data_IF_157929891499
#
_entry.id   IF_157929891499
#
_cell.length_a   1.000
_cell.length_b   1.000
_cell.length_c   1.000
_cell.angle_alpha   90.00
_cell.angle_beta   90.00
_cell.angle_gamma   90.00
#
_symmetry.space_group_name_H-M   'P 1'
#
loop_
_entity.id
_entity.type
_entity.pdbx_description
1 polymer ?
#
# COMPACT_ATOMS: atom_id res chain seq x y z
N UNK A 1 25.61 22.91 -5.69
CA UNK A 1 26.37 21.02 -5.66
C UNK A 1 25.07 20.30 -6.89
N UNK A 2 25.29 20.07 -7.85
CA UNK A 2 23.72 19.46 -8.33
C UNK A 2 23.45 18.02 -7.51
N UNK A 3 22.78 18.42 -6.64
CA UNK A 3 22.15 16.99 -6.08
C UNK A 3 21.69 15.94 -6.83
N UNK A 4 22.26 14.44 -6.96
CA UNK A 4 21.86 13.62 -7.57
C UNK A 4 20.26 13.27 -7.74
N UNK A 5 19.43 12.85 -8.76
CA UNK A 5 18.56 12.59 -8.88
C UNK A 5 17.96 11.34 -7.99
N UNK A 6 18.96 10.49 -7.50
CA UNK A 6 19.39 8.69 -7.13
C UNK A 6 19.50 9.22 -5.59
N UNK A 7 18.96 8.62 -4.57
CA UNK A 7 19.97 8.01 -3.66
C UNK A 7 21.21 7.04 -3.66
N UNK A 8 20.79 6.12 -4.30
CA UNK A 8 22.36 4.70 -4.65
C UNK A 8 21.50 5.02 -6.22
N UNK A 9 22.61 5.80 -6.92
CA UNK A 9 22.62 6.22 -8.50
C UNK A 9 23.57 4.51 -8.93
N UNK A 10 24.23 4.07 -8.23
CA UNK A 10 24.26 2.73 -8.91
C UNK A 10 23.06 1.49 -8.85
N UNK A 11 22.35 1.28 -7.62
CA UNK A 11 21.83 0.82 -7.51
C UNK A 11 20.37 1.12 -8.44
N UNK A 12 20.27 2.13 -8.18
CA UNK A 12 18.74 2.32 -8.89
C UNK A 12 18.87 2.74 -10.73
N UNK A 13 20.22 2.24 -10.97
CA UNK A 13 20.63 3.12 -12.57
C UNK A 13 21.11 1.10 -13.22
N UNK A 14 21.17 0.43 -12.52
CA UNK A 14 21.80 -0.92 -12.14
C UNK A 14 21.19 -1.70 -13.67
N UNK A 15 22.04 -1.90 -14.94
CA UNK A 15 21.45 -3.05 -15.87
C UNK A 15 20.22 -3.38 -15.43
N UNK A 16 19.33 -4.05 -16.40
CA UNK A 16 18.59 -5.23 -15.81
C UNK A 16 18.87 -6.69 -15.68
N UNK A 17 19.92 -6.91 -16.74
CA UNK A 17 20.58 -8.27 -16.32
C UNK A 17 21.54 -8.11 -14.81
N UNK A 18 22.64 -7.01 -14.87
CA UNK A 18 22.94 -7.09 -13.43
C UNK A 18 22.05 -7.10 -12.32
N UNK A 19 21.24 -5.96 -12.23
CA UNK A 19 19.70 -6.74 -11.37
C UNK A 19 19.46 -7.67 -11.36
N UNK A 20 19.06 -8.34 -12.01
CA UNK A 20 18.46 -10.22 -12.01
C UNK A 20 19.41 -10.87 -11.38
N UNK A 21 20.35 -10.34 -11.93
CA UNK A 21 21.67 -11.80 -11.00
C UNK A 21 21.95 -10.92 -9.32
N UNK A 22 21.86 -9.67 -9.18
CA UNK A 22 21.93 -9.75 -8.10
C UNK A 22 20.63 -9.61 -7.06
N UNK A 23 19.40 -10.11 -7.80
CA UNK A 23 18.30 -10.63 -6.94
C UNK A 23 18.50 -12.25 -6.93
N UNK A 24 18.98 -12.37 -8.33
CA UNK A 24 19.21 -14.14 -7.61
C UNK A 24 20.11 -14.32 -6.60
N UNK A 25 21.67 -13.82 -6.94
CA UNK A 25 22.39 -13.84 -5.23
C UNK A 25 21.52 -13.58 -4.24
N UNK A 26 21.15 -12.65 -3.90
CA UNK A 26 20.54 -12.07 -2.86
C UNK A 26 19.30 -13.48 -2.62
N UNK A 27 18.71 -13.92 -3.30
CA UNK A 27 17.75 -14.83 -3.34
C UNK A 27 18.16 -16.19 -2.60
N UNK A 28 19.42 -16.55 -3.12
CA UNK A 28 19.67 -17.87 -2.38
C UNK A 28 19.94 -17.28 -1.50
N UNK A 29 20.52 -16.38 -0.91
CA UNK A 29 21.25 -16.13 0.77
C UNK A 29 20.28 -16.00 1.35
N UNK A 30 18.55 -15.66 1.84
CA UNK A 30 17.65 -15.82 2.19
C UNK A 30 17.08 -16.69 1.64
N UNK A 31 16.79 -17.74 1.04
CA UNK A 31 16.75 -18.69 1.31
C UNK A 31 17.30 -19.97 1.91
N UNK A 32 18.87 -19.60 1.34
CA UNK A 32 19.99 -20.68 2.24
C UNK A 32 19.36 -20.28 3.72
N UNK A 33 19.87 -18.85 4.00
CA UNK A 33 18.91 -18.72 5.90
C UNK A 33 18.09 -19.10 6.23
N UNK A 34 17.08 -18.71 5.62
CA UNK A 34 15.38 -19.48 5.84
C UNK A 34 15.55 -20.97 6.15
N UNK A 35 15.68 -22.04 5.20
CA UNK A 35 16.15 -23.44 5.71
C UNK A 35 16.56 -24.00 6.82
N UNK A 36 18.13 -22.46 6.97
CA UNK A 36 18.88 -23.49 8.09
C UNK A 36 18.16 -22.55 9.36
N UNK A 37 17.79 -21.75 9.86
CA UNK A 37 17.28 -20.95 10.53
C UNK A 37 16.16 -20.86 11.02
N UNK A 38 15.15 -21.47 10.14
CA UNK A 38 13.77 -21.61 10.58
C UNK A 38 13.20 -22.68 10.18
N UNK A 39 12.43 -23.14 11.87
CA UNK A 39 11.42 -24.60 11.51
C UNK A 39 10.56 -24.53 10.41
N UNK A 40 10.15 -23.23 10.38
CA UNK A 40 8.57 -23.13 9.51
C UNK A 40 9.25 -22.90 8.01
N UNK A 41 10.14 -22.54 7.61
CA UNK A 41 10.76 -23.05 6.15
C UNK A 41 11.40 -24.05 6.28
N UNK A 42 12.22 -24.05 7.06
CA UNK A 42 12.95 -25.54 6.90
C UNK A 42 11.53 -26.88 7.05
N UNK A 43 10.65 -26.71 7.29
CA UNK A 43 10.00 -27.37 7.21
C UNK A 43 8.90 -27.71 6.01
N UNK A 44 8.79 -26.45 5.35
CA UNK A 44 8.01 -26.29 4.06
C UNK A 44 8.82 -26.47 2.52
N UNK A 45 10.15 -26.26 3.24
CA UNK A 45 11.07 -26.63 1.39
C UNK A 45 11.13 -28.08 1.71
N UNK A 46 11.68 -28.75 3.05
CA UNK A 46 11.82 -30.59 2.90
C UNK A 46 10.79 -31.26 2.74
N UNK A 47 9.91 -30.50 2.80
CA UNK A 47 8.05 -30.99 2.83
C UNK A 47 7.82 -31.39 1.17
N UNK A 48 8.23 -30.28 0.40
CA UNK A 48 8.52 -30.12 -0.92
C UNK A 48 9.66 -30.61 -1.59
N UNK A 49 10.41 -31.32 -1.25
CA UNK A 49 11.59 -32.10 -1.31
C UNK A 49 12.73 -30.91 -2.29
N UNK A 50 12.97 -29.92 -1.66
CA UNK A 50 13.51 -28.72 -2.00
C UNK A 50 14.90 -28.55 -0.68
N UNK A 51 15.70 -28.02 -1.09
CA UNK A 51 17.33 -27.94 -0.28
C UNK A 51 17.81 -26.37 -1.16
N UNK A 52 18.68 -25.67 0.03
CA UNK A 52 19.09 -24.92 -1.15
C UNK A 52 20.57 -24.81 -2.20
N UNK A 53 20.57 -26.00 -2.70
CA UNK A 53 21.62 -26.71 -3.79
C UNK A 53 20.58 -27.26 -5.12
N UNK A 54 19.61 -26.44 -5.05
CA UNK A 54 18.79 -27.28 -6.14
C UNK A 54 18.18 -25.36 -6.80
N UNK A 55 19.08 -24.12 -6.14
CA UNK A 55 18.78 -23.15 -6.95
C UNK A 55 19.98 -23.31 -8.28
N UNK A 56 19.78 -22.94 -8.83
CA UNK A 56 20.92 -22.81 -9.73
C UNK A 56 20.90 -22.17 -10.85
N UNK A 57 19.36 -21.66 -11.42
CA UNK A 57 19.19 -20.74 -12.71
C UNK A 57 18.36 -19.27 -11.74
N UNK A 58 17.89 -18.37 -12.42
CA UNK A 58 16.87 -17.69 -11.68
C UNK A 58 15.55 -18.07 -11.86
N UNK A 59 14.93 -18.89 -13.21
CA UNK A 59 13.78 -19.46 -12.86
C UNK A 59 13.76 -20.47 -12.26
N UNK A 60 14.37 -20.90 -11.11
CA UNK A 60 14.27 -22.19 -10.21
C UNK A 60 13.50 -21.12 -8.96
N UNK A 61 13.68 -19.94 -8.67
CA UNK A 61 12.79 -19.21 -7.64
C UNK A 61 11.47 -19.62 -7.68
N UNK A 62 11.14 -19.87 -9.04
CA UNK A 62 9.64 -20.09 -9.08
C UNK A 62 9.07 -21.39 -8.88
N UNK A 63 10.20 -22.36 -8.66
CA UNK A 63 10.15 -23.67 -8.24
C UNK A 63 9.64 -23.69 -6.25
N UNK A 64 10.01 -22.57 -5.66
CA UNK A 64 10.47 -22.84 -4.41
C UNK A 64 8.61 -22.60 -4.19
N UNK A 65 8.43 -23.19 -2.82
CA UNK A 65 7.20 -23.15 -1.95
C UNK A 65 6.48 -22.00 -1.88
N UNK A 66 5.16 -21.40 -2.28
CA UNK A 66 4.82 -19.97 -1.62
C UNK A 66 4.78 -20.27 -0.12
N UNK A 67 4.68 -19.08 0.78
CA UNK A 67 4.30 -18.63 2.00
C UNK A 67 3.09 -17.94 1.53
N UNK A 68 2.09 -18.50 2.81
CA UNK A 68 0.26 -17.47 2.73
C UNK A 68 0.31 -16.92 4.17
N UNK A 69 -0.19 -16.19 4.27
CA UNK A 69 -0.30 -15.46 5.86
C UNK A 69 -1.12 -16.08 6.49
N UNK A 70 -1.90 -17.41 6.12
CA UNK A 70 -2.84 -18.35 7.14
C UNK A 70 -1.60 -19.34 7.25
N UNK A 71 -0.47 -19.44 6.92
CA UNK A 71 0.71 -20.16 7.28
C UNK A 71 1.34 -19.64 8.22
N UNK A 72 1.73 -18.00 8.07
CA UNK A 72 2.21 -17.45 9.23
C UNK A 72 1.68 -17.19 10.14
N UNK A 73 0.33 -17.20 10.33
CA UNK A 73 -0.61 -17.02 11.42
C UNK A 73 -0.31 -18.58 12.35
N UNK A 74 -0.57 -19.86 11.60
CA UNK A 74 -0.42 -20.89 12.03
C UNK A 74 1.03 -21.44 12.65
N UNK A 75 1.95 -21.04 12.17
CA UNK A 75 3.27 -20.98 12.78
C UNK A 75 3.79 -20.28 14.33
N UNK A 76 2.53 -19.18 14.58
CA UNK A 76 2.90 -17.74 15.36
C UNK A 76 1.78 -17.97 16.31
N UNK A 77 1.90 -17.36 17.82
CA UNK A 77 1.17 -16.69 18.07
C UNK A 77 1.38 -17.58 19.44
N UNK A 78 0.00 -18.43 20.32
CA UNK A 78 0.04 -18.79 21.87
C UNK A 78 0.16 -20.28 21.41
N UNK A 79 0.94 -20.43 22.62
CA UNK A 79 1.71 -22.13 22.57
C UNK A 79 2.89 -21.94 21.81
N UNK A 80 3.14 -21.31 20.96
CA UNK A 80 4.41 -21.67 19.70
C UNK A 80 5.70 -20.57 20.34
N UNK A 81 6.45 -21.48 20.45
CA UNK A 81 7.91 -20.93 21.09
C UNK A 81 9.02 -20.54 19.88
N UNK A 82 9.84 -19.38 20.09
CA UNK A 82 9.36 -18.61 21.09
C UNK A 82 8.65 -17.60 20.48
N UNK A 83 7.39 -17.07 21.75
CA UNK A 83 6.47 -16.66 21.46
C UNK A 83 7.04 -15.04 21.69
N UNK A 84 6.44 -13.98 20.49
CA UNK A 84 5.08 -14.69 19.83
C UNK A 84 5.22 -14.90 18.23
N UNK A 85 6.58 -15.16 17.61
CA UNK A 85 7.04 -15.04 16.51
C UNK A 85 6.84 -16.75 16.05
N UNK A 86 7.19 -17.63 16.86
CA UNK A 86 6.94 -19.10 16.72
C UNK A 86 7.81 -19.77 15.88
N UNK A 87 7.56 -20.61 15.11
CA UNK A 87 8.47 -21.59 14.24
C UNK A 87 9.13 -20.73 13.11
N UNK A 88 8.17 -19.56 12.65
CA UNK A 88 8.56 -18.60 11.82
C UNK A 88 10.06 -18.05 12.07
N UNK A 89 10.37 -17.26 13.17
CA UNK A 89 11.61 -16.43 13.57
C UNK A 89 12.77 -17.55 13.34
N UNK A 90 13.52 -16.66 13.02
CA UNK A 90 15.22 -17.71 12.36
C UNK A 90 16.44 -16.71 13.09
N UNK A 91 16.33 -15.71 13.72
CA UNK A 91 17.49 -15.79 14.75
C UNK A 91 17.34 -15.79 16.63
N UNK A 92 17.97 -15.60 17.26
CA UNK A 92 17.92 -16.11 18.71
C UNK A 92 16.61 -14.85 19.36
N UNK A 93 15.60 -15.21 20.06
CA UNK A 93 14.82 -13.80 20.81
C UNK A 93 15.54 -12.43 20.73
N UNK A 94 16.30 -12.29 21.70
CA UNK A 94 17.14 -11.63 22.46
C UNK A 94 18.19 -10.79 21.04
N UNK A 95 18.29 -11.26 20.09
CA UNK A 95 18.22 -10.13 18.70
C UNK A 95 16.95 -9.93 18.23
N UNK A 96 16.26 -9.58 18.81
CA UNK A 96 14.84 -9.17 18.29
C UNK A 96 14.71 -7.78 18.93
N UNK A 97 14.68 -6.53 18.51
CA UNK A 97 14.44 -5.17 18.96
C UNK A 97 13.80 -5.01 18.59
N UNK A 98 13.14 -4.89 17.98
CA UNK A 98 11.67 -3.98 17.20
C UNK A 98 10.75 -5.34 16.63
N UNK A 99 8.95 -4.81 17.58
CA UNK A 99 7.91 -5.73 17.36
C UNK A 99 6.75 -4.79 16.26
N UNK A 100 6.49 -5.97 15.78
CA UNK A 100 5.21 -4.60 14.85
C UNK A 100 4.05 -5.80 14.50
N UNK A 101 2.80 -5.31 13.96
CA UNK A 101 1.79 -6.30 13.95
C UNK A 101 0.85 -5.71 12.67
N UNK A 102 0.45 -6.82 12.37
CA UNK A 102 -0.85 -5.89 11.56
C UNK A 102 -1.99 -6.22 12.47
N UNK A 103 -3.29 -5.25 11.83
CA UNK A 103 -3.76 -5.12 12.44
C UNK A 103 -5.44 -6.02 12.74
N UNK A 104 -5.27 -7.36 12.04
CA UNK A 104 -5.85 -8.37 12.48
C UNK A 104 -7.17 -7.68 12.13
N UNK A 105 -7.96 -7.71 11.59
CA UNK A 105 -9.40 -6.67 10.78
C UNK A 105 -10.07 -7.97 10.59
N UNK A 106 -9.33 -9.50 9.95
CA UNK A 106 -10.03 -10.61 9.40
C UNK A 106 -9.35 -11.93 10.33
N UNK A 107 -9.26 -11.64 11.29
CA UNK A 107 -8.64 -13.12 12.25
C UNK A 107 -7.53 -12.21 13.22
N UNK A 108 -6.88 -13.26 13.69
CA UNK A 108 -5.61 -13.33 14.52
C UNK A 108 -4.27 -12.15 13.66
N UNK A 109 -4.40 -11.26 13.85
CA UNK A 109 -3.03 -10.73 14.04
C UNK A 109 -1.33 -11.48 13.48
N UNK A 110 -0.87 -11.30 12.64
CA UNK A 110 0.37 -11.46 12.29
C UNK A 110 1.95 -10.52 13.15
N UNK A 111 2.89 -11.26 14.10
CA UNK A 111 3.80 -10.52 14.38
C UNK A 111 4.74 -10.37 13.66
N UNK A 112 5.61 -9.78 13.71
CA UNK A 112 7.04 -9.17 12.89
C UNK A 112 7.91 -8.97 13.92
N UNK A 113 9.04 -10.16 13.76
CA UNK A 113 10.04 -9.43 14.33
C UNK A 113 11.47 -8.70 13.42
N UNK A 114 11.63 -8.19 13.80
CA UNK A 114 12.94 -7.32 13.20
C UNK A 114 14.14 -7.00 14.06
N UNK A 115 15.75 -7.56 13.44
CA UNK A 115 16.69 -7.14 13.96
C UNK A 115 16.92 -5.26 13.95
N UNK A 116 17.67 -5.04 14.62
CA UNK A 116 18.12 -3.42 14.00
C UNK A 116 18.73 -3.60 12.92
N UNK A 117 19.43 -4.22 12.27
CA UNK A 117 20.16 -4.31 11.24
C UNK A 117 18.49 -4.96 9.84
N UNK A 118 17.79 -5.55 10.27
CA UNK A 118 16.77 -5.62 9.43
C UNK A 118 15.62 -4.47 9.05
N UNK A 119 15.82 -3.65 10.77
CA UNK A 119 15.31 -2.31 10.68
C UNK A 119 15.53 -1.30 9.58
N UNK A 120 17.56 -1.14 9.91
CA UNK A 120 18.29 -0.20 9.72
C UNK A 120 17.86 -0.55 7.62
N UNK A 121 17.46 -2.15 7.40
CA UNK A 121 17.64 -1.91 5.68
C UNK A 121 16.64 -2.05 5.60
N UNK A 122 15.34 -2.02 5.82
CA UNK A 122 14.13 -1.29 5.86
C UNK A 122 13.89 0.31 5.78
N UNK A 123 14.27 0.16 6.55
CA UNK A 123 14.43 1.99 6.37
C UNK A 123 15.17 2.43 4.95
N UNK A 124 16.58 1.94 4.77
CA UNK A 124 17.03 2.59 4.01
C UNK A 124 15.88 2.16 2.20
N UNK A 125 15.53 1.21 2.25
CA UNK A 125 14.71 0.73 1.29
C UNK A 125 13.43 2.05 1.13
N UNK A 126 12.83 2.81 2.30
CA UNK A 126 11.78 3.57 2.17
C UNK A 126 12.52 4.75 2.04
N UNK A 127 14.13 5.03 2.49
CA UNK A 127 14.55 5.97 1.76
C UNK A 127 14.86 6.58 0.61
N UNK A 128 14.79 5.77 -0.07
CA UNK A 128 14.69 5.73 -2.00
C UNK A 128 13.43 6.22 -2.37
N UNK A 129 12.30 5.57 -1.96
CA UNK A 129 11.08 6.35 -2.07
C UNK A 129 11.20 8.06 -1.69
N UNK A 130 11.26 8.28 -0.67
CA UNK A 130 11.66 9.18 -0.18
C UNK A 130 11.87 10.60 -0.94
N UNK A 131 13.20 10.42 -1.43
CA UNK A 131 14.22 10.91 -2.24
C UNK A 131 14.05 11.01 -3.39
N UNK A 132 13.30 9.49 -3.95
CA UNK A 132 12.60 10.02 -5.64
C UNK A 132 11.70 10.93 -5.27
N UNK A 133 11.20 11.12 -4.75
CA UNK A 133 9.57 11.71 -5.10
C UNK A 133 10.40 13.09 -3.96
N UNK A 134 11.40 13.83 -4.19
CA UNK A 134 12.30 14.83 -4.10
C UNK A 134 12.46 15.32 -2.48
N UNK A 135 12.45 14.47 -1.61
CA UNK A 135 12.66 14.75 -0.20
C UNK A 135 13.84 15.47 -0.21
N UNK A 136 14.77 16.31 0.55
CA UNK A 136 15.36 16.43 1.19
C UNK A 136 15.90 16.89 2.27
N UNK A 137 16.50 17.17 3.03
CA UNK A 137 17.62 17.82 4.39
C UNK A 137 16.93 19.24 4.83
N UNK A 138 16.06 19.91 3.65
CA UNK A 138 15.30 20.97 3.70
C UNK A 138 13.90 21.03 4.15
N UNK A 139 13.38 19.76 4.19
CA UNK A 139 12.10 19.57 4.24
C UNK A 139 11.58 19.18 5.83
N UNK A 140 10.62 19.56 6.22
CA UNK A 140 10.05 19.32 7.56
C UNK A 140 8.51 18.64 7.17
N UNK A 141 8.91 17.52 7.67
CA UNK A 141 8.22 16.28 7.67
C UNK A 141 6.78 16.10 8.77
N UNK A 142 5.73 16.74 8.40
CA UNK A 142 4.66 16.37 9.72
C UNK A 142 3.92 14.49 9.64
N UNK A 143 3.79 13.97 10.81
CA UNK A 143 3.37 12.64 10.53
C UNK A 143 2.26 12.66 11.34
N UNK A 144 0.92 13.05 11.07
CA UNK A 144 -0.90 13.01 11.65
C UNK A 144 -1.01 11.77 12.11
N UNK A 145 0.22 11.05 12.50
CA UNK A 145 -0.69 9.71 13.30
C UNK A 145 0.00 9.30 14.81
N UNK A 146 -0.58 8.41 15.64
CA UNK A 146 0.04 7.58 16.23
C UNK A 146 0.76 6.50 15.49
N UNK A 147 1.77 6.52 16.01
CA UNK A 147 2.87 5.57 15.19
C UNK A 147 2.13 3.97 15.73
N UNK A 148 1.94 3.48 17.01
CA UNK A 148 1.66 2.69 17.58
C UNK A 148 2.64 1.07 16.97
N UNK A 149 1.96 0.27 17.73
CA UNK A 149 2.86 -1.08 16.69
C UNK A 149 2.40 -1.32 15.41
N UNK A 150 2.39 -0.31 14.57
CA UNK A 150 2.29 -0.95 13.47
C UNK A 150 3.45 -0.34 12.63
N UNK A 151 4.02 -0.74 11.32
CA UNK A 151 5.51 -0.17 11.09
C UNK A 151 5.52 1.05 10.14
N UNK A 152 4.24 1.74 9.70
CA UNK A 152 4.20 2.49 8.54
C UNK A 152 4.76 3.84 9.15
N UNK A 153 4.37 4.43 10.08
CA UNK A 153 5.02 6.00 10.45
C UNK A 153 6.23 5.69 11.33
N UNK A 154 6.22 4.64 11.66
CA UNK A 154 7.91 4.55 12.49
C UNK A 154 9.03 4.38 10.97
N UNK A 155 8.85 3.48 10.11
CA UNK A 155 9.77 3.82 8.82
C UNK A 155 9.92 4.65 8.47
N UNK A 156 8.29 5.59 7.88
CA UNK A 156 8.57 7.11 7.42
C UNK A 156 9.47 7.78 8.78
N UNK A 157 9.25 7.81 9.60
CA UNK A 157 9.88 8.61 10.72
C UNK A 157 11.63 8.60 10.43
N UNK A 158 11.77 7.21 10.97
CA UNK A 158 13.34 7.29 10.29
C UNK A 158 13.78 6.81 9.07
N UNK A 159 13.08 6.85 8.06
CA UNK A 159 13.53 7.13 6.89
C UNK A 159 13.60 8.72 5.97
N UNK A 160 12.72 9.38 6.63
CA UNK A 160 13.07 10.76 7.05
C UNK A 160 14.08 11.33 7.88
N UNK A 161 14.80 11.00 9.27
CA UNK A 161 16.00 11.43 9.50
C UNK A 161 17.19 10.70 8.90
N UNK A 162 16.71 9.62 8.11
CA UNK A 162 18.26 9.40 7.31
C UNK A 162 18.06 9.69 5.96
N UNK A 163 17.40 10.53 5.38
CA UNK A 163 17.62 11.72 4.65
C UNK A 163 17.96 13.24 5.19
N UNK A 164 17.92 13.41 6.58
CA UNK A 164 18.42 14.53 7.02
C UNK A 164 17.09 15.41 6.95
N UNK A 165 15.99 14.68 7.24
CA UNK A 165 15.03 15.84 7.18
C UNK A 165 13.94 16.33 8.60
N UNK A 166 13.50 17.33 8.68
CA UNK A 166 13.29 17.40 10.54
C UNK A 166 11.79 16.64 10.47
N UNK A 167 11.21 15.07 11.23
CA UNK A 167 10.66 14.91 10.91
C UNK A 167 9.52 15.25 12.67
N UNK A 168 8.26 15.63 12.58
CA UNK A 168 7.66 16.16 13.40
C UNK A 168 6.51 15.04 13.54
N UNK A 169 6.59 14.49 14.61
CA UNK A 169 5.65 13.55 14.75
C UNK A 169 3.97 14.08 15.68
N UNK A 170 3.08 14.08 15.16
CA UNK A 170 1.65 14.62 15.06
C UNK A 170 0.66 13.75 16.18
N UNK A 171 1.64 12.52 16.80
CA UNK A 171 0.44 11.41 16.77
C UNK A 171 -0.97 11.35 17.88
N UNK A 172 -0.59 12.34 18.89
CA UNK A 172 -2.11 12.39 20.39
C UNK A 172 -2.52 14.01 20.17
N UNK A 173 -2.27 14.44 18.72
CA UNK A 173 -3.11 15.51 18.49
C UNK A 173 -4.38 15.35 17.82
N UNK A 174 -5.44 15.94 17.85
CA UNK A 174 -6.35 15.76 17.40
C UNK A 174 -5.94 16.71 16.20
N UNK A 175 -7.26 16.35 14.98
CA UNK A 175 -6.88 17.13 13.58
C UNK A 175 -7.19 18.85 13.45
N UNK A 176 -7.46 19.19 14.17
CA UNK A 176 -7.44 20.96 14.36
C UNK A 176 -6.04 21.28 14.68
N UNK A 177 -5.71 20.43 16.02
CA UNK A 177 -4.41 20.98 16.72
C UNK A 177 -3.23 20.49 15.47
N UNK A 178 -3.37 19.79 14.67
CA UNK A 178 -2.15 18.70 13.59
C UNK A 178 -1.84 20.31 12.78
N UNK A 179 -2.82 20.23 12.22
CA UNK A 179 -3.18 21.37 11.58
C UNK A 179 -2.66 22.54 11.89
N UNK A 180 -2.83 23.38 12.97
CA UNK A 180 -2.21 24.40 13.56
C UNK A 180 -1.01 24.30 13.79
N UNK A 181 -0.12 23.12 14.01
CA UNK A 181 0.76 22.66 14.47
C UNK A 181 1.88 22.53 13.09
N UNK A 182 1.24 21.94 11.97
CA UNK A 182 1.71 22.13 10.91
C UNK A 182 1.74 23.83 10.28
N UNK A 183 1.32 24.55 10.14
CA UNK A 183 0.85 25.94 9.96
C UNK A 183 2.20 26.53 11.17
N UNK A 184 2.22 26.36 12.25
CA UNK A 184 3.37 27.06 13.58
C UNK A 184 4.87 26.67 12.72
N UNK A 185 5.17 25.39 12.31
CA UNK A 185 6.11 24.84 12.09
C UNK A 185 6.28 24.60 10.66
N UNK A 186 5.43 25.44 10.20
CA UNK A 186 5.89 25.41 8.46
C UNK A 186 6.34 23.94 7.99
N UNK A 187 5.70 23.03 8.32
CA UNK A 187 5.40 22.01 7.64
C UNK A 187 5.60 22.16 6.44
N UNK A 188 7.02 21.23 5.58
CA UNK A 188 6.62 20.95 4.08
C UNK A 188 6.17 19.90 3.11
N UNK A 189 6.62 19.03 4.25
CA UNK A 189 5.52 17.50 3.34
C UNK A 189 4.93 16.73 4.71
N UNK A 190 3.89 15.88 3.88
CA UNK A 190 3.34 15.44 5.89
C UNK A 190 2.96 13.59 4.80
N UNK A 191 2.93 12.95 5.68
CA UNK A 191 2.66 11.32 5.58
C UNK A 191 1.47 11.06 5.89
N UNK A 192 0.17 10.27 4.71
CA UNK A 192 -1.29 10.18 5.46
C UNK A 192 -2.09 8.93 4.47
N UNK A 193 -3.02 8.71 5.01
CA UNK A 193 -3.79 7.96 4.24
C UNK A 193 -4.84 8.95 3.24
N UNK A 194 -4.76 8.41 2.48
CA UNK A 194 -5.59 8.98 1.46
C UNK A 194 -6.95 9.71 1.98
N UNK A 195 -7.75 9.02 2.44
CA UNK A 195 -9.02 9.50 3.26
C UNK A 195 -8.59 10.45 4.27
N UNK A 196 -7.43 10.13 5.00
CA UNK A 196 -7.25 11.28 6.31
C UNK A 196 -6.43 12.70 5.64
N UNK A 197 -5.86 12.37 4.43
CA UNK A 197 -5.47 13.76 3.60
C UNK A 197 -6.31 14.48 3.29
N UNK A 198 -7.59 13.98 2.80
CA UNK A 198 -9.12 15.04 2.17
C UNK A 198 -9.56 15.49 3.50
N UNK A 199 -9.89 14.83 4.64
CA UNK A 199 -10.65 14.72 5.92
C UNK A 199 -10.30 16.30 6.52
N UNK A 200 -8.76 16.21 6.45
CA UNK A 200 -7.55 17.07 7.16
C UNK A 200 -7.61 18.35 6.07
N UNK A 201 -8.23 18.18 4.79
CA UNK A 201 -8.58 19.24 4.27
C UNK A 201 -9.75 20.10 4.23
N UNK A 202 -10.44 19.11 4.23
CA UNK A 202 -11.61 19.55 4.81
C UNK A 202 -12.21 20.30 5.98
N UNK A 203 -11.22 19.37 7.55
CA UNK A 203 -11.32 20.34 8.96
C UNK A 203 -10.39 21.92 8.45
N UNK A 204 -9.46 21.95 7.96
CA UNK A 204 -8.96 23.25 7.81
C UNK A 204 -9.82 23.72 7.30
N UNK A 205 -10.24 23.80 6.03
CA UNK A 205 -11.12 25.18 5.63
C UNK A 205 -12.36 25.15 6.87
N UNK A 206 -13.04 24.42 7.45
CA UNK A 206 -13.52 25.09 8.58
C UNK A 206 -13.20 25.59 9.80
N UNK A 207 -11.97 25.34 9.79
CA UNK A 207 -11.53 26.17 10.76
C UNK A 207 -10.76 27.46 10.15
N UNK A 208 -10.98 27.84 9.11
CA UNK A 208 -10.72 29.41 7.73
C UNK A 208 -9.52 29.08 7.48
N UNK A 209 -9.27 28.05 7.39
CA UNK A 209 -7.99 28.13 7.06
C UNK A 209 -7.94 27.44 5.28
N UNK A 210 -7.38 28.36 4.41
CA UNK A 210 -7.00 27.62 3.12
C UNK A 210 -6.17 26.91 2.84
N UNK A 211 -5.68 25.40 2.30
CA UNK A 211 -4.15 24.70 2.97
C UNK A 211 -3.17 25.04 1.85
N UNK A 212 -3.86 25.61 0.87
CA UNK A 212 -2.83 25.97 -0.33
C UNK A 212 -2.11 27.29 -0.20
N UNK A 213 -2.93 28.20 0.71
CA UNK A 213 -2.27 29.35 1.01
C UNK A 213 -1.96 29.47 2.23
N UNK A 214 -2.28 29.13 3.06
CA UNK A 214 -2.33 29.31 4.63
C UNK A 214 -0.74 28.30 4.97
N UNK A 215 -0.97 26.99 4.44
CA UNK A 215 0.22 25.68 4.87
C UNK A 215 1.33 26.24 4.21
N UNK A 216 2.37 25.32 4.36
CA UNK A 216 3.25 25.09 3.54
C UNK A 216 3.92 23.50 3.06
N UNK A 217 2.63 23.15 2.84
CA UNK A 217 2.92 21.59 2.15
C UNK A 217 2.84 21.72 0.97
N UNK A 218 4.30 21.03 0.40
CA UNK A 218 4.33 20.98 -1.22
C UNK A 218 4.31 19.31 -1.50
N UNK A 219 4.52 18.45 -0.55
CA UNK A 219 4.86 16.61 -1.11
C UNK A 219 3.71 16.59 0.49
N UNK A 220 3.09 15.03 -0.49
CA UNK A 220 1.95 14.39 0.47
C UNK A 220 2.51 12.83 -0.14
N UNK A 221 2.97 12.36 0.60
CA UNK A 221 2.69 10.87 0.66
C UNK A 221 1.72 9.91 1.21
N UNK A 222 1.48 9.19 0.36
CA UNK A 222 -0.05 8.51 0.59
C UNK A 222 0.34 6.97 0.68
N UNK A 223 -0.43 6.49 1.76
CA UNK A 223 -0.39 4.84 2.07
C UNK A 223 -1.59 4.53 2.34
N UNK A 224 -1.59 3.14 2.33
CA UNK A 224 -2.49 2.17 3.63
C UNK A 224 -3.74 1.59 2.83
N UNK A 225 -4.37 2.93 2.06
CA UNK A 225 -5.28 2.17 1.06
C UNK A 225 -5.37 3.01 -0.62
N UNK A 226 -6.47 2.36 -0.97
CA UNK A 226 -6.18 2.54 -2.57
C UNK A 226 -5.90 4.67 -2.33
N UNK A 227 -6.18 4.91 -3.69
CA UNK A 227 -6.54 6.53 -3.74
C UNK A 227 -5.20 6.88 -4.67
N UNK A 228 -4.08 6.86 -4.07
CA UNK A 228 -2.60 7.54 -4.49
C UNK A 228 -2.72 7.47 -6.03
N UNK A 229 -2.60 5.88 -6.71
CA UNK A 229 -2.80 6.14 -8.07
C UNK A 229 -4.18 5.86 -8.76
N UNK A 230 -5.28 6.49 -7.61
CA UNK A 230 -6.60 6.98 -8.93
C UNK A 230 -6.44 7.89 -9.31
N UNK A 231 -6.19 8.61 -10.64
CA UNK A 231 -6.09 9.90 -10.93
C UNK A 231 -7.20 10.86 -10.11
N UNK A 232 -8.04 10.21 -9.88
CA UNK A 232 -9.76 11.42 -9.47
C UNK A 232 -9.30 11.36 -8.21
N UNK A 233 -8.76 10.59 -7.30
CA UNK A 233 -8.93 10.79 -5.70
C UNK A 233 -7.48 11.95 -5.60
N UNK A 234 -6.40 11.22 -6.62
CA UNK A 234 -4.89 12.03 -6.34
C UNK A 234 -5.36 14.00 -6.93
N UNK A 235 -5.89 13.82 -7.35
CA UNK A 235 -6.34 14.98 -8.15
C UNK A 235 -7.25 16.06 -7.00
N UNK A 236 -7.95 15.35 -6.44
CA UNK A 236 -8.75 16.37 -5.29
C UNK A 236 -7.79 16.33 -4.42
N UNK A 237 -7.14 15.28 -3.78
CA UNK A 237 -6.27 15.76 -2.89
C UNK A 237 -4.93 16.97 -3.25
N UNK A 238 -4.09 17.02 -4.36
CA UNK A 238 -3.90 17.69 -5.08
C UNK A 238 -4.26 19.18 -4.98
N UNK A 239 -5.71 19.74 -5.63
CA UNK A 239 -6.04 20.60 -5.64
C UNK A 239 -6.56 21.12 -4.22
N UNK A 240 -6.89 20.34 -3.17
CA UNK A 240 -6.86 20.68 -1.83
C UNK A 240 -5.95 21.03 -0.88
N UNK A 241 -4.73 20.58 -1.28
CA UNK A 241 -3.64 20.97 -0.56
C UNK A 241 -2.76 22.06 -1.49
N UNK A 242 -3.04 22.05 -2.33
CA UNK A 242 -1.83 22.76 -3.72
C UNK A 242 -0.22 22.36 -3.87
N UNK A 243 -0.52 20.77 -3.33
CA UNK A 243 0.64 19.70 -3.00
C UNK A 243 1.18 18.83 -4.04
N UNK A 244 2.09 18.47 -4.68
CA UNK A 244 2.15 17.19 -4.75
C UNK A 244 1.73 15.95 -4.22
N UNK A 245 1.31 14.62 -4.51
CA UNK A 245 0.35 13.49 -3.78
C UNK A 245 1.22 12.18 -4.77
N UNK A 246 1.91 11.47 -4.17
CA UNK A 246 2.78 10.60 -4.16
C UNK A 246 2.34 9.28 -3.95
N UNK A 247 2.20 8.26 -4.67
CA UNK A 247 1.45 7.09 -4.21
C UNK A 247 3.17 5.76 -3.45
N UNK A 248 2.30 5.21 -2.49
CA UNK A 248 3.45 4.52 -1.95
C UNK A 248 2.44 3.01 -1.62
N UNK A 249 3.47 1.94 -1.34
CA UNK A 249 2.93 0.49 -1.02
C UNK A 249 3.96 0.00 -0.23
N UNK A 250 3.13 -0.89 0.86
CA UNK A 250 3.91 -2.02 1.77
C UNK A 250 2.99 -2.38 2.90
N UNK A 251 3.35 -3.15 3.66
CA UNK A 251 2.79 -4.00 4.40
C UNK A 251 3.93 -4.18 5.76
N UNK A 252 2.92 -4.72 6.84
CA UNK A 252 3.57 -4.98 7.82
C UNK A 252 4.26 -6.29 7.54
N UNK A 253 4.22 -7.38 6.53
CA UNK A 253 4.91 -8.61 6.90
C UNK A 253 6.21 -8.02 5.84
N UNK A 254 6.06 -7.50 4.90
CA UNK A 254 7.42 -6.98 3.83
C UNK A 254 7.94 -5.81 4.04
N UNK A 255 7.38 -5.31 4.32
CA UNK A 255 7.82 -3.80 4.87
C UNK A 255 7.67 -2.84 2.95
N UNK A 256 8.10 -1.62 2.71
CA UNK A 256 8.12 -0.78 2.40
C UNK A 256 8.66 -0.88 0.19
N UNK A 257 8.03 -1.66 -0.41
CA UNK A 257 8.57 -2.40 -1.14
C UNK A 257 8.37 -1.48 -2.84
N UNK A 258 7.55 -0.61 -2.86
CA UNK A 258 6.86 -0.02 -4.10
C UNK A 258 6.42 1.70 -3.83
N UNK A 259 7.06 2.51 -4.83
CA UNK A 259 6.72 4.00 -4.24
C UNK A 259 7.18 4.56 -5.91
N UNK A 260 6.14 6.19 -6.04
CA UNK A 260 6.21 6.82 -7.39
C UNK A 260 7.23 7.82 -6.85
N UNK A 261 7.85 7.95 -7.96
CA UNK A 261 8.91 8.79 -8.16
C UNK A 261 7.95 10.18 -8.49
N UNK A 262 9.35 11.57 -8.68
CA UNK A 262 8.09 12.72 -9.07
C UNK A 262 8.05 13.01 -10.36
N UNK A 263 8.25 11.63 -10.99
CA UNK A 263 7.54 11.94 -12.72
C UNK A 263 5.97 11.55 -12.76
N UNK A 264 5.67 10.26 -11.48
CA UNK A 264 4.21 10.08 -10.90
C UNK A 264 4.00 8.81 -12.88
N UNK A 265 5.05 8.01 -13.05
CA UNK A 265 4.45 7.61 -14.53
C UNK A 265 4.26 5.98 -14.27
N UNK A 266 3.94 5.81 -12.02
CA UNK A 266 3.52 4.14 -12.53
C UNK A 266 4.50 3.96 -10.74
N UNK A 267 4.06 3.37 -10.26
CA UNK A 267 5.19 2.48 -9.23
C UNK A 267 6.21 2.01 -9.32
N UNK A 268 7.00 2.61 -9.31
CA UNK A 268 8.64 1.85 -8.86
C UNK A 268 8.72 0.75 -7.88
N UNK A 269 9.31 -0.39 -8.49
CA UNK A 269 9.45 -1.71 -7.57
C UNK A 269 10.83 -1.86 -7.16
N UNK A 270 11.13 -1.67 -5.78
CA UNK A 270 12.48 -1.24 -5.40
C UNK A 270 12.96 -2.84 -5.55
N UNK A 271 13.59 -3.24 -6.48
CA UNK A 271 14.16 -4.59 -6.73
C UNK A 271 15.47 -4.54 -6.47
N UNK A 272 16.18 -3.20 -5.77
CA UNK A 272 17.44 -3.55 -5.24
C UNK A 272 16.80 -4.14 -3.74
N UNK A 273 16.32 -3.94 -3.27
CA UNK A 273 15.08 -5.13 -1.61
C UNK A 273 14.33 -6.01 -1.79
N UNK A 274 13.88 -6.02 -2.74
CA UNK A 274 12.83 -7.19 -3.45
C UNK A 274 12.20 -7.84 -4.59
N UNK A 275 12.51 -9.28 -4.11
CA UNK A 275 11.89 -9.37 -5.67
C UNK A 275 10.22 -9.49 -5.55
N UNK A 276 9.57 -9.10 -6.81
CA UNK A 276 8.40 -9.01 -7.07
C UNK A 276 8.17 -10.14 -8.58
N UNK A 277 7.37 -11.18 -8.14
CA UNK A 277 6.51 -11.77 -9.16
C UNK A 277 5.08 -12.02 -9.31
N UNK A 278 4.72 -11.64 -10.90
CA UNK A 278 2.98 -11.39 -10.82
C UNK A 278 2.46 -13.03 -12.02
N UNK A 279 1.88 -13.41 -11.19
CA UNK A 279 1.11 -14.85 -11.12
C UNK A 279 -0.36 -14.84 -11.87
N UNK A 280 -0.42 -15.33 -12.80
CA UNK A 280 -2.22 -16.23 -12.94
C UNK A 280 -3.03 -15.72 -11.84
N UNK A 281 -4.05 -15.51 -11.47
CA UNK A 281 -4.63 -15.80 -10.71
C UNK A 281 -5.57 -17.16 -10.29
N UNK A 282 -5.71 -17.89 -11.50
CA UNK A 282 -6.59 -19.17 -11.49
C UNK A 282 -5.44 -20.23 -11.74
N UNK A 283 -4.21 -19.93 -12.75
CA UNK A 283 -3.70 -20.89 -12.87
C UNK A 283 -2.27 -21.02 -12.37
N UNK A 284 -1.99 -20.10 -11.57
CA UNK A 284 -0.78 -19.48 -11.12
C UNK A 284 0.77 -19.66 -11.70
N UNK A 285 0.30 -19.56 -13.12
CA UNK A 285 0.95 -19.52 -13.92
C UNK A 285 1.98 -17.85 -14.23
N UNK A 286 3.31 -17.60 -14.27
CA UNK A 286 3.73 -16.33 -14.20
C UNK A 286 3.82 -15.45 -15.37
N UNK A 287 3.99 -14.24 -15.03
CA UNK A 287 3.02 -13.31 -15.88
C UNK A 287 4.42 -12.26 -15.94
N UNK A 288 4.79 -12.19 -17.20
CA UNK A 288 6.28 -10.93 -17.36
C UNK A 288 5.82 -10.15 -18.44
N UNK A 289 4.42 -10.12 -18.97
CA UNK A 289 4.33 -8.87 -20.03
C UNK A 289 3.39 -8.03 -19.50
N UNK A 290 4.06 -6.84 -20.25
CA UNK A 290 3.33 -5.95 -19.24
C UNK A 290 1.95 -5.67 -20.33
N UNK A 291 0.78 -5.37 -19.02
CA UNK A 291 -0.95 -4.99 -19.37
C UNK A 291 -1.45 -5.96 -19.09
N UNK A 292 -0.86 -7.36 -18.45
CA UNK A 292 -1.32 -8.24 -17.91
C UNK A 292 -1.74 -8.11 -16.65
N UNK A 293 -2.91 -8.16 -15.85
CA UNK A 293 -2.78 -8.53 -14.69
C UNK A 293 -2.67 -9.89 -13.78
N UNK A 294 -2.31 -9.61 -12.65
CA UNK A 294 -2.48 -11.03 -12.07
C UNK A 294 -2.21 -10.68 -10.47
N UNK A 295 -1.77 -12.05 -9.56
CA UNK A 295 -1.45 -11.74 -8.38
C UNK A 295 -0.14 -11.44 -8.17
N UNK A 296 0.24 -10.96 -6.79
CA UNK A 296 1.64 -10.30 -6.49
C UNK A 296 2.10 -11.16 -5.71
N UNK A 297 3.50 -11.98 -5.75
CA UNK A 297 3.96 -12.66 -4.94
C UNK A 297 5.43 -12.01 -4.68
N UNK A 298 5.91 -11.75 -3.46
CA UNK A 298 7.26 -10.92 -3.24
C UNK A 298 8.07 -11.60 -2.09
N UNK A 299 9.40 -11.49 -2.63
CA UNK A 299 10.01 -11.81 -1.54
C UNK A 299 11.16 -10.62 -1.19
N UNK A 300 11.06 -10.78 0.49
CA UNK A 300 12.21 -9.60 0.81
C UNK A 300 13.38 -10.00 1.22
N UNK A 301 14.09 -9.03 0.53
CA UNK A 301 16.09 -9.58 0.85
C UNK A 301 16.43 -9.19 2.10
N UNK A 302 17.40 -9.91 2.83
CA UNK A 302 18.30 -8.92 3.98
C UNK A 302 17.39 -8.70 5.56
N UNK A 303 16.12 -9.21 5.23
CA UNK A 303 14.90 -9.12 6.34
C UNK A 303 15.18 -10.37 7.30
N UNK A 304 16.34 -10.90 7.55
CA UNK A 304 16.90 -11.90 8.55
C UNK A 304 15.97 -12.49 9.35
N UNK A 305 15.32 -11.41 10.33
CA UNK A 305 14.74 -12.53 11.86
C UNK A 305 13.40 -12.89 11.59
N UNK A 306 12.34 -12.61 10.40
CA UNK A 306 11.53 -13.14 9.96
C UNK A 306 11.66 -12.75 7.92
N UNK A 307 12.23 -14.01 7.37
CA UNK A 307 11.96 -13.67 5.98
C UNK A 307 10.67 -13.76 5.55
N UNK A 308 10.54 -13.06 4.63
CA UNK A 308 9.07 -13.50 3.58
C UNK A 308 10.01 -13.71 2.14
N UNK A 309 9.33 -14.97 1.97
CA UNK A 309 9.76 -15.72 0.83
C UNK A 309 8.92 -16.10 0.37
N UNK A 310 8.55 -15.83 -1.26
CA UNK A 310 7.34 -15.92 -1.90
C UNK A 310 6.24 -15.93 -1.34
N UNK A 311 5.96 -14.48 -0.93
CA UNK A 311 4.61 -14.72 -0.29
C UNK A 311 3.50 -14.15 -1.01
N UNK A 312 2.09 -14.87 -1.07
CA UNK A 312 0.93 -14.38 -1.73
C UNK A 312 0.29 -13.32 -0.83
N UNK A 313 0.50 -12.19 -1.25
CA UNK A 313 0.15 -11.17 -0.69
C UNK A 313 -1.25 -11.20 -1.62
N UNK A 314 -2.16 -11.72 -2.33
CA UNK A 314 -3.09 -11.73 -2.65
C UNK A 314 -3.67 -10.61 -3.76
N UNK A 315 -2.72 -9.26 -3.43
CA UNK A 315 -3.01 -8.08 -4.56
C UNK A 315 -2.80 -8.08 -5.72
N UNK A 316 -3.77 -7.34 -6.79
CA UNK A 316 -3.41 -7.49 -8.27
C UNK A 316 -2.79 -6.44 -8.28
N UNK A 317 -1.70 -6.91 -9.46
CA UNK A 317 -1.23 -5.86 -10.50
C UNK A 317 -0.84 -6.09 -11.28
N UNK A 318 0.01 -5.43 -12.38
CA UNK A 318 0.02 -5.51 -13.86
C UNK A 318 1.65 -4.55 -13.82
N UNK A 319 2.19 -5.16 -14.82
CA UNK A 319 3.36 -4.23 -15.46
C UNK A 319 2.99 -2.83 -15.97
N UNK A 320 3.92 -1.60 -15.88
CA UNK A 320 3.97 -1.50 -16.74
C UNK A 320 4.71 -1.54 -18.33
N UNK A 321 4.51 -1.21 -19.38
CA UNK A 321 5.17 -1.23 -20.54
C UNK A 321 6.19 -0.39 -20.81
N UNK A 322 6.20 0.70 -20.32
CA UNK A 322 6.90 2.36 -20.42
C UNK A 322 8.24 1.86 -19.45
N UNK A 323 9.31 3.08 -19.42
CA UNK A 323 10.56 3.07 -18.98
C UNK A 323 9.97 4.22 -18.06
N UNK A 324 10.33 4.82 -16.83
CA UNK A 324 10.25 5.88 -16.55
C UNK A 324 10.86 6.67 -16.87
N UNK A 325 10.87 8.08 -17.49
CA UNK A 325 12.06 9.33 -17.86
C UNK A 325 12.26 9.81 -16.72
N UNK A 326 12.82 9.12 -15.64
CA UNK A 326 13.51 9.51 -13.75
C UNK A 326 14.84 8.57 -14.16
N UNK A 327 15.35 7.51 -15.07
CA UNK A 327 16.41 6.83 -16.21
C UNK A 327 16.40 5.82 -14.61
N UNK A 328 15.49 5.22 -13.99
CA UNK A 328 15.66 3.93 -13.28
C UNK A 328 15.38 3.07 -13.58
N UNK A 329 16.37 1.96 -13.84
CA UNK A 329 16.17 0.67 -14.48
C UNK A 329 15.05 -0.19 -13.65
N UNK A 330 14.48 0.32 -12.52
CA UNK A 330 13.48 -0.26 -11.69
C UNK A 330 12.20 -0.51 -12.71
N UNK A 331 11.57 -1.73 -12.69
CA UNK A 331 10.22 -2.16 -13.43
C UNK A 331 9.49 -0.69 -12.44
N UNK A 332 8.28 -0.39 -13.26
CA UNK A 332 6.91 -0.29 -12.93
C UNK A 332 6.12 -1.11 -12.86
N UNK A 333 4.95 -0.35 -11.99
CA UNK A 333 3.35 -1.06 -12.05
C UNK A 333 2.49 -0.08 -12.43
N UNK A 334 1.98 -0.42 -13.28
CA UNK A 334 0.77 0.04 -14.04
C UNK A 334 -0.40 0.72 -13.23
N UNK A 335 -0.78 1.68 -12.77
CA UNK A 335 -2.03 1.99 -11.61
C UNK A 335 -2.10 1.81 -10.24
N UNK A 336 -0.53 1.25 -10.00
CA UNK A 336 -0.59 0.77 -8.85
C UNK A 336 -1.12 -0.60 -7.85
N UNK A 337 -1.68 -0.73 -7.18
CA UNK A 337 -2.67 -1.79 -6.78
C UNK A 337 -3.78 -1.56 -6.91
N UNK A 338 -4.18 -2.41 -7.90
CA UNK A 338 -5.56 -2.33 -8.60
C UNK A 338 -6.74 -3.15 -7.91
N UNK A 339 -6.43 -3.48 -6.76
CA UNK A 339 -7.26 -4.07 -5.73
C UNK A 339 -6.91 -5.65 -4.86
N UNK A 340 -7.36 -5.93 -4.52
CA UNK A 340 -7.48 -7.52 -3.80
C UNK A 340 -7.97 -8.72 -4.67
N UNK A 341 -7.15 -9.75 -4.33
CA UNK A 341 -7.80 -11.02 -5.50
C UNK A 341 -9.32 -11.42 -4.72
N UNK A 342 -8.97 -11.25 -2.99
CA UNK A 342 -9.91 -11.73 -2.11
C UNK A 342 -11.19 -10.28 -1.73
N UNK A 343 -10.98 -9.59 -2.01
CA UNK A 343 -11.79 -8.47 -2.40
C UNK A 343 -12.79 -7.99 -3.76
N UNK A 344 -11.99 -8.59 -4.84
CA UNK A 344 -12.95 -8.61 -5.88
C UNK A 344 -14.00 -9.62 -5.72
N UNK A 345 -15.21 -9.11 -5.67
CA UNK A 345 -16.83 -9.75 -5.49
C UNK A 345 -17.58 -9.68 -6.44
N UNK A 346 -18.00 -11.32 -6.82
CA UNK A 346 -18.46 -11.81 -7.94
C UNK A 346 -19.85 -11.44 -7.82
N UNK A 347 -20.13 -10.16 -8.41
CA UNK A 347 -21.91 -9.38 -7.99
C UNK A 347 -22.61 -9.71 -9.54
N UNK A 348 -23.93 -10.66 -9.75
CA UNK A 348 -24.51 -10.46 -10.88
C UNK A 348 -23.82 -11.41 -11.84
N UNK A 349 -22.50 -12.35 -11.67
CA UNK A 349 -21.64 -12.43 -12.76
C UNK A 349 -20.51 -12.17 -12.94
N UNK A 350 -20.31 -11.03 -12.72
CA UNK A 350 -19.75 -9.27 -13.21
C UNK A 350 -18.33 -9.27 -12.00
N UNK A 351 -16.78 -9.49 -12.66
CA UNK A 351 -16.25 -9.20 -11.02
C UNK A 351 -15.84 -7.14 -10.72
N UNK A 352 -16.69 -6.80 -9.65
CA UNK A 352 -16.57 -5.96 -9.06
C UNK A 352 -15.44 -5.87 -8.46
N UNK A 353 -14.79 -4.95 -8.65
CA UNK A 353 -13.52 -4.04 -7.72
C UNK A 353 -14.23 -2.92 -6.95
N UNK A 354 -13.87 -2.21 -6.02
CA UNK A 354 -13.88 -1.22 -5.33
C UNK A 354 -13.24 0.26 -5.71
N UNK A 355 -11.81 -0.24 -6.29
CA UNK A 355 -11.36 0.91 -7.54
C UNK A 355 -12.05 1.91 -8.39
N UNK A 356 -13.11 0.73 -9.15
CA UNK A 356 -13.57 1.10 -10.04
C UNK A 356 -14.67 2.25 -9.77
N UNK A 357 -15.35 2.08 -8.51
CA UNK A 357 -16.29 2.14 -8.50
C UNK A 357 -15.83 4.29 -7.23
N UNK A 358 -14.63 3.95 -7.02
CA UNK A 358 -13.96 5.41 -6.00
C UNK A 358 -13.64 6.01 -7.03
N UNK A 359 -13.07 5.09 -8.27
CA UNK A 359 -12.48 6.46 -9.33
C UNK A 359 -13.79 7.26 -10.23
N UNK A 360 -14.92 6.54 -10.02
CA UNK A 360 -16.33 7.32 -11.27
C UNK A 360 -17.16 8.22 -9.66
N UNK A 361 -17.24 7.76 -8.40
CA UNK A 361 -17.35 8.96 -7.13
C UNK A 361 -16.35 9.93 -7.29
N UNK A 362 -15.30 9.85 -7.11
CA UNK A 362 -14.05 11.11 -7.02
C UNK A 362 -14.46 11.96 -8.48
N UNK A 363 -14.81 11.47 -9.17
CA UNK A 363 -14.91 11.92 -10.49
C UNK A 363 -15.62 13.21 -10.63
N UNK A 364 -16.96 13.00 -9.98
CA UNK A 364 -18.11 13.76 -9.80
C UNK A 364 -17.62 14.90 -8.77
N UNK A 365 -17.54 15.83 -8.89
CA UNK A 365 -17.21 16.95 -8.18
C UNK A 365 -18.41 17.52 -7.32
N UNK A 366 -19.79 17.61 -7.40
CA UNK A 366 -20.52 17.49 -6.91
C UNK A 366 -21.37 16.72 -5.36
N UNK A 367 -19.80 15.66 -5.71
CA UNK A 367 -20.33 14.71 -4.20
C UNK A 367 -19.04 15.18 -3.02
N UNK A 368 -19.58 14.70 -1.65
CA UNK A 368 -18.79 15.08 -0.82
C UNK A 368 -17.21 14.21 -1.14
N UNK A 369 -16.12 13.71 0.01
CA UNK A 369 -15.26 12.93 0.37
C UNK A 369 -15.79 11.31 0.77
N UNK A 370 -17.08 11.44 0.95
CA UNK A 370 -17.58 9.83 1.35
C UNK A 370 -18.94 9.66 0.99
N UNK A 371 -18.78 8.09 0.83
CA UNK A 371 -19.57 6.79 0.51
C UNK A 371 -19.19 5.64 0.80
N UNK A 372 -20.11 4.68 0.81
CA UNK A 372 -20.36 3.82 0.86
C UNK A 372 -21.43 2.83 -0.23
N UNK A 373 -20.43 1.74 -0.70
CA UNK A 373 -20.78 0.46 -1.44
C UNK A 373 -21.19 -0.62 -0.44
N UNK A 374 -23.32 -1.13 -0.65
CA UNK A 374 -23.69 -2.09 0.13
C UNK A 374 -23.79 -3.47 -1.36
N UNK A 375 -22.95 -4.25 -1.46
CA UNK A 375 -23.93 -5.65 -1.84
C UNK A 375 -24.80 -6.63 -0.81
N UNK A 376 -26.11 -6.47 -1.31
CA UNK A 376 -27.02 -7.37 -0.32
C UNK A 376 -27.69 -8.41 -1.52
N UNK A 377 -28.09 -9.72 -0.79
CA UNK A 377 -28.66 -10.40 -1.91
C UNK A 377 -30.40 -10.44 -1.05
N UNK A 378 -31.44 -10.26 -2.31
CA UNK A 378 -32.71 -10.11 -2.22
C UNK A 378 -33.24 -11.41 -2.91
N UNK A 379 -33.56 -12.53 -2.07
CA UNK A 379 -33.82 -13.79 -2.78
C UNK A 379 -32.48 -14.52 -3.25
N UNK A 380 -32.93 -14.47 -4.75
CA UNK A 380 -31.54 -15.08 -6.00
C UNK A 380 -30.52 -14.01 -6.25
N UNK A 381 -31.17 -12.68 -6.34
CA UNK A 381 -30.76 -11.56 -6.79
C UNK A 381 -29.70 -10.30 -6.49
N UNK A 382 -28.51 -10.74 -6.35
CA UNK A 382 -27.72 -9.24 -5.73
C UNK A 382 -28.10 -7.86 -6.42
N UNK A 383 -28.10 -7.32 -5.14
CA UNK A 383 -28.55 -5.66 -5.12
C UNK A 383 -27.13 -5.03 -4.88
N UNK A 384 -26.91 -3.86 -5.43
CA UNK A 384 -25.52 -2.93 -5.05
C UNK A 384 -26.51 -1.85 -4.57
N UNK A 385 -26.11 -1.41 -3.90
CA UNK A 385 -26.84 -0.10 -2.97
C UNK A 385 -25.02 0.77 -3.13
N UNK A 386 -25.40 2.11 -3.73
CA UNK A 386 -24.37 2.99 -3.81
C UNK A 386 -24.76 4.35 -2.92
N UNK A 387 -24.51 4.63 -1.45
CA UNK A 387 -24.33 5.83 -0.85
C UNK A 387 -23.62 6.78 -0.79
N UNK A 388 -23.77 7.80 -1.32
CA UNK A 388 -23.10 8.95 -1.88
C UNK A 388 -23.85 10.48 -0.74
N UNK A 389 -23.12 11.45 -0.69
CA UNK A 389 -23.49 12.48 -0.08
C UNK A 389 -23.10 13.36 -0.50
N UNK A 390 -24.16 14.76 -1.24
CA UNK A 390 -24.02 15.92 -2.15
C UNK A 390 -23.73 17.04 -1.57
N UNK A 391 -22.85 17.66 -1.91
CA UNK A 391 -22.60 18.99 -1.40
C UNK A 391 -23.86 20.09 -1.01
N UNK A 392 -23.42 21.32 0.14
CA UNK A 392 -24.58 21.55 0.42
C UNK A 392 -25.38 22.87 -1.04
N UNK A 393 -24.39 22.96 -1.41
CA UNK A 393 -24.68 23.87 -3.12
C UNK A 393 -25.20 23.13 -3.84
N UNK A 394 -24.92 21.76 -4.20
CA UNK A 394 -25.54 21.31 -5.44
C UNK A 394 -26.81 20.19 -4.87
N UNK A 395 -27.67 20.24 -3.59
CA UNK A 395 -28.95 19.58 -3.13
C UNK A 395 -30.13 19.82 -3.97
N UNK A 396 -29.86 21.00 -5.21
CA UNK A 396 -30.76 20.62 -6.18
C UNK A 396 -30.74 19.47 -7.16
N UNK A 397 -29.53 19.86 -7.28
CA UNK A 397 -29.11 18.63 -8.49
C UNK A 397 -28.94 17.21 -8.76
N UNK A 398 -30.07 17.04 -7.69
CA UNK A 398 -29.72 15.01 -7.33
C UNK A 398 -29.62 14.42 -8.68
N UNK A 399 -31.14 14.92 -9.49
CA UNK A 399 -31.20 14.33 -10.70
C UNK A 399 -30.43 13.99 -11.71
N UNK A 400 -29.97 14.98 -12.20
CA UNK A 400 -28.72 15.41 -12.63
C UNK A 400 -27.60 14.50 -12.54
N UNK A 401 -26.69 14.40 -11.08
CA UNK A 401 -26.25 13.81 -10.35
C UNK A 401 -26.29 12.55 -10.83
N UNK A 402 -27.37 11.76 -10.36
CA UNK A 402 -28.08 10.75 -10.28
C UNK A 402 -27.42 9.92 -12.03
N UNK A 403 -28.11 10.64 -12.89
CA UNK A 403 -28.10 10.51 -14.28
C UNK A 403 -26.83 10.03 -14.65
N UNK A 404 -25.44 10.76 -14.38
CA UNK A 404 -24.19 10.85 -14.57
C UNK A 404 -23.73 9.51 -13.46
N UNK A 405 -24.07 9.45 -12.53
CA UNK A 405 -23.49 8.17 -11.78
C UNK A 405 -23.79 7.23 -12.42
N UNK A 406 -24.89 7.24 -12.69
CA UNK A 406 -25.73 5.45 -12.97
C UNK A 406 -24.51 5.44 -14.50
N UNK A 407 -24.50 5.74 -15.31
CA UNK A 407 -24.32 6.28 -16.50
C UNK A 407 -22.45 5.89 -16.49
N UNK A 408 -22.13 6.30 -15.29
CA UNK A 408 -20.76 6.39 -15.35
C UNK A 408 -20.10 5.00 -14.70
N UNK A 409 -20.95 4.45 -13.68
CA UNK A 409 -20.85 2.99 -13.01
C UNK A 409 -21.23 2.42 -13.95
N UNK A 410 -21.85 2.22 -14.79
CA UNK A 410 -22.63 1.33 -15.87
C UNK A 410 -21.21 1.19 -17.10
N UNK A 411 -21.03 1.88 -17.29
CA UNK A 411 -19.11 2.15 -18.36
C UNK A 411 -18.33 1.37 -17.98
N UNK A 412 -17.99 2.13 -16.29
CA UNK A 412 -16.99 1.52 -16.19
C UNK A 412 -16.98 -0.37 -15.16
N UNK A 413 -18.25 -0.37 -14.86
CA UNK A 413 -17.99 -2.01 -13.81
C UNK A 413 -19.23 -2.62 -14.38
N UNK A 414 -20.03 -2.77 -15.50
CA UNK A 414 -20.71 -3.13 -16.29
C UNK A 414 -21.99 -3.39 -15.36
N UNK A 415 -21.99 -2.96 -14.01
CA UNK A 415 -22.84 -2.87 -13.37
C UNK A 415 -24.44 -2.37 -13.02
N UNK A 416 -25.47 -2.32 -12.57
CA UNK A 416 -26.54 -1.21 -12.29
C UNK A 416 -26.71 -1.25 -10.65
N UNK A 417 -26.51 0.23 -10.49
CA UNK A 417 -26.93 0.65 -8.98
C UNK A 417 -27.64 0.74 -8.69
N UNK A 418 -28.49 0.68 -7.48
CA UNK A 418 -29.31 1.57 -6.72
C UNK A 418 -28.80 2.72 -5.71
N UNK A 419 -28.92 3.96 -6.53
CA UNK A 419 -27.88 5.07 -5.73
C UNK A 419 -28.82 5.70 -4.52
N UNK A 420 -28.33 5.82 -3.58
CA UNK A 420 -28.90 6.19 -2.18
C UNK A 420 -28.25 7.97 -2.16
N UNK A 421 -28.76 8.85 -2.17
CA UNK A 421 -28.44 10.50 -1.79
C UNK A 421 -28.75 10.52 0.23
N UNK A 422 -27.42 11.10 0.44
CA UNK A 422 -27.22 11.38 2.17
C UNK A 422 -27.06 12.94 1.98
N UNK A 423 -27.54 13.08 2.98
CA UNK A 423 -26.67 14.87 3.70
C UNK A 423 -25.51 14.48 3.85
N UNK A 424 -25.13 15.62 3.40
CA UNK A 424 -23.52 16.20 4.07
C UNK A 424 -23.47 15.94 5.16
N UNK A 425 -22.06 14.84 5.50
CA UNK A 425 -21.83 14.97 7.04
C UNK A 425 -22.64 13.97 7.87
N UNK A 426 -23.49 12.88 6.85
CA UNK A 426 -24.10 11.77 7.46
C UNK A 426 -23.91 10.74 7.17
N UNK A 427 -22.80 10.31 6.38
CA UNK A 427 -22.09 9.16 6.69
C UNK A 427 -20.68 9.17 7.17
N UNK A 428 -20.55 8.05 7.85
CA UNK A 428 -19.49 7.78 8.84
C UNK A 428 -17.70 8.00 8.02
N UNK A 429 -17.49 9.48 8.98
CA UNK A 429 -16.08 9.72 8.76
C UNK A 429 -14.79 9.00 9.15
N UNK A 430 -13.83 8.35 8.79
CA UNK A 430 -12.58 7.67 9.21
C UNK A 430 -11.27 9.13 8.96
N UNK A 431 -10.70 8.09 10.40
CA UNK A 431 -9.39 9.04 10.63
C UNK A 431 -8.30 8.00 10.16
N UNK A 432 -8.12 7.47 9.50
CA UNK A 432 -7.51 6.34 9.39
C UNK A 432 -8.04 5.71 8.26
N UNK A 433 -8.13 4.11 7.81
CA UNK A 433 -8.59 3.48 6.60
C UNK A 433 -10.04 3.53 6.60
N UNK A 434 -10.63 3.99 5.40
CA UNK A 434 -12.11 3.62 5.13
C UNK A 434 -12.61 2.49 4.17
N UNK A 435 -13.61 1.73 4.92
CA UNK A 435 -14.25 0.72 4.55
C UNK A 435 -15.52 0.86 3.73
N UNK A 436 -14.91 1.29 2.89
CA UNK A 436 -16.10 1.88 1.73
C UNK A 436 -17.01 1.13 0.75
N UNK A 437 -16.33 -0.56 1.48
CA UNK A 437 -17.16 -1.74 0.81
C UNK A 437 -17.58 -2.53 1.61
N UNK A 438 -18.77 -3.41 1.11
CA UNK A 438 -19.22 -4.12 2.32
C UNK A 438 -19.99 -5.04 1.56
N UNK A 439 -19.81 -6.36 1.67
CA UNK A 439 -20.13 -7.39 1.18
C UNK A 439 -21.35 -8.10 2.23
N UNK A 440 -22.72 -7.79 2.50
CA UNK A 440 -23.64 -8.07 3.35
C UNK A 440 -24.48 -9.51 2.89
N UNK A 441 -23.81 -10.32 1.89
CA UNK A 441 -24.73 -11.24 1.78
C UNK A 441 -24.28 -12.59 2.35
N UNK A 442 -25.12 -13.44 2.41
CA UNK A 442 -24.48 -14.52 3.23
C UNK A 442 -23.16 -15.28 2.96
N UNK A 443 -22.37 -15.87 3.35
CA UNK A 443 -21.13 -16.25 3.13
C UNK A 443 -21.48 -17.96 2.71
N UNK A 444 -21.20 -18.13 1.65
CA UNK A 444 -21.38 -19.43 0.46
C UNK A 444 -20.59 -20.17 1.36
N UNK A 445 -20.81 -21.18 2.43
CA UNK A 445 -19.46 -22.44 2.86
C UNK A 445 -19.28 -23.20 1.93
#
# INVERSE_FOLDING_TARGET
>A
MNSSEYWNPILETLPREKLRQLQFKKFKEIFTWAYEKSRFYHKLYSDAGMEPGDLKTYEDIRKVPKMEKAMMRTAQGEGKDPFPYGDILSVPLEKVTAYRQTSGTTGQPVYQADTWQDWEYSTEAYAYALYAQGYRASDRIFLPFGYNIFIAFWAYHYAGEKLGCEVIPGGVLNTEARILKMQELKATAMGATPTYVLGMAETARKMGINPPKDLFIRKITVAGEPGGSIPATRKRMEDAWGAKVYDQVGSTEIGHWGWECRYQSGLHVNEAFYLVEIEDADTGEPIDEPGRRGKMVVTTFNRMAQPCIRFDVKDLIQWNSRQCDCGRTFRLLDGGIMGRADDITKVKGVLLSPTAIEEVVRDIPQLSNEYLVVVTKKGDIDNITLKVEILPEYKNDEAAIRTVLVDQLRVKTNLGYNIEFHEYESLPRSQSKSRRFQDQRPKQH
#
